data_IF_547391732830
#
_entry.id   IF_547391732830
#
_cell.length_a   1.000
_cell.length_b   1.000
_cell.length_c   1.000
_cell.angle_alpha   90.00
_cell.angle_beta   90.00
_cell.angle_gamma   90.00
#
_symmetry.space_group_name_H-M   'P 1'
#
loop_
_entity.id
_entity.type
_entity.pdbx_description
1 polymer ?
2 non-polymer ?
3 water ?
#
# COMPACT_ATOMS: atom_id res chain seq x y z
N UNK A 1 -8.71 5.59 30.67
CA UNK A 1 -8.99 6.12 29.34
C UNK A 1 -8.59 5.13 28.23
N UNK A 2 -7.85 4.07 28.59
CA UNK A 2 -7.39 3.10 27.59
C UNK A 2 -8.52 2.20 27.13
N UNK A 3 -8.44 1.67 25.90
CA UNK A 3 -9.48 0.72 25.44
C UNK A 3 -9.49 -0.53 26.32
N UNK A 4 -10.69 -1.08 26.54
CA UNK A 4 -10.80 -2.33 27.29
C UNK A 4 -10.15 -3.49 26.55
N UNK A 5 -10.20 -3.47 25.21
CA UNK A 5 -9.65 -4.55 24.39
C UNK A 5 -9.03 -3.94 23.15
N UNK A 6 -7.95 -4.56 22.69
CA UNK A 6 -7.19 -4.13 21.52
C UNK A 6 -6.87 -5.38 20.71
N UNK A 7 -6.91 -5.24 19.38
CA UNK A 7 -6.48 -6.31 18.49
C UNK A 7 -5.98 -5.66 17.21
N UNK A 8 -4.64 -5.54 17.10
CA UNK A 8 -4.06 -4.83 15.96
C UNK A 8 -4.29 -5.55 14.63
N UNK A 9 -4.71 -6.83 14.65
CA UNK A 9 -5.10 -7.48 13.40
C UNK A 9 -6.26 -6.73 12.75
N UNK A 10 -7.12 -6.12 13.55
CA UNK A 10 -8.26 -5.37 13.02
C UNK A 10 -7.83 -4.13 12.24
N UNK A 11 -6.60 -3.64 12.44
CA UNK A 11 -6.10 -2.52 11.64
C UNK A 11 -5.16 -2.97 10.53
N UNK A 12 -5.14 -4.27 10.22
CA UNK A 12 -4.26 -4.78 9.18
C UNK A 12 -2.79 -4.58 9.44
N UNK A 13 -2.38 -4.58 10.71
CA UNK A 13 -0.99 -4.32 11.08
C UNK A 13 -0.20 -5.57 11.40
N UNK A 14 -0.77 -6.76 11.21
CA UNK A 14 -0.09 -8.00 11.62
C UNK A 14 -0.01 -8.92 10.41
N UNK A 15 1.20 -9.37 10.09
CA UNK A 15 1.39 -10.29 8.99
C UNK A 15 0.96 -11.71 9.38
N UNK A 16 0.98 -12.60 8.38
CA UNK A 16 0.64 -13.99 8.61
C UNK A 16 1.58 -14.61 9.65
N UNK A 17 1.03 -15.52 10.46
CA UNK A 17 1.85 -16.28 11.41
C UNK A 17 2.89 -17.09 10.64
N UNK A 18 4.14 -17.07 11.14
CA UNK A 18 5.27 -17.79 10.55
C UNK A 18 5.55 -19.09 11.31
N UNK A 19 6.47 -19.90 10.75
CA UNK A 19 6.79 -21.21 11.31
C UNK A 19 8.31 -21.29 11.46
N UNK A 20 8.80 -21.19 12.69
CA UNK A 20 10.25 -21.14 12.93
C UNK A 20 10.93 -22.50 12.79
N UNK A 21 10.18 -23.59 12.97
CA UNK A 21 10.82 -24.89 12.82
C UNK A 21 11.82 -25.16 13.93
N UNK A 22 12.86 -25.93 13.59
CA UNK A 22 13.85 -26.34 14.57
C UNK A 22 14.92 -25.28 14.83
N UNK A 23 14.79 -24.09 14.23
CA UNK A 23 15.73 -23.00 14.46
C UNK A 23 15.16 -22.09 15.56
N UNK A 24 15.94 -21.88 16.63
CA UNK A 24 15.46 -21.09 17.76
C UNK A 24 15.49 -19.59 17.53
N UNK A 25 14.72 -19.14 16.54
CA UNK A 25 14.75 -17.76 16.06
C UNK A 25 13.50 -16.98 16.46
N UNK A 26 12.80 -17.39 17.52
CA UNK A 26 11.60 -16.66 17.93
C UNK A 26 11.92 -15.19 18.23
N UNK A 27 13.13 -14.91 18.74
CA UNK A 27 13.55 -13.53 18.95
C UNK A 27 13.50 -12.73 17.65
N UNK A 28 13.94 -13.35 16.55
CA UNK A 28 13.93 -12.67 15.27
C UNK A 28 12.50 -12.48 14.75
N UNK A 29 11.64 -13.49 14.90
CA UNK A 29 10.26 -13.32 14.47
C UNK A 29 9.54 -12.27 15.32
N UNK A 30 9.79 -12.25 16.63
CA UNK A 30 9.18 -11.22 17.46
C UNK A 30 9.60 -9.82 17.02
N UNK A 31 10.89 -9.64 16.69
CA UNK A 31 11.38 -8.33 16.29
C UNK A 31 10.77 -7.86 14.98
N UNK A 32 10.80 -8.70 13.93
CA UNK A 32 10.22 -8.26 12.66
C UNK A 32 8.73 -8.02 12.82
N UNK A 33 8.08 -8.84 13.64
CA UNK A 33 6.64 -8.67 13.85
C UNK A 33 6.30 -7.30 14.37
N UNK A 34 7.05 -6.83 15.39
CA UNK A 34 6.81 -5.50 15.91
C UNK A 34 7.06 -4.43 14.86
N UNK A 35 8.15 -4.55 14.11
CA UNK A 35 8.48 -3.54 13.11
C UNK A 35 7.49 -3.55 11.95
N UNK A 36 6.97 -4.72 11.59
CA UNK A 36 5.98 -4.81 10.51
C UNK A 36 4.77 -3.93 10.81
N UNK A 37 4.35 -3.85 12.07
CA UNK A 37 3.20 -3.03 12.42
C UNK A 37 3.53 -1.54 12.29
N UNK A 38 4.71 -1.14 12.77
CA UNK A 38 5.09 0.26 12.63
C UNK A 38 5.20 0.66 11.16
N UNK A 39 5.72 -0.25 10.33
CA UNK A 39 5.85 0.05 8.91
C UNK A 39 4.48 0.21 8.26
N UNK A 40 3.54 -0.64 8.65
CA UNK A 40 2.18 -0.53 8.12
C UNK A 40 1.54 0.78 8.52
N UNK A 41 1.69 1.19 9.78
CA UNK A 41 1.10 2.45 10.24
C UNK A 41 1.68 3.63 9.46
N UNK A 42 2.99 3.61 9.20
CA UNK A 42 3.65 4.74 8.54
C UNK A 42 3.38 4.79 7.05
N UNK A 43 3.39 3.64 6.36
CA UNK A 43 3.35 3.60 4.92
C UNK A 43 2.05 3.07 4.33
N UNK A 44 1.17 2.48 5.14
CA UNK A 44 -0.03 1.84 4.62
C UNK A 44 0.18 0.45 4.06
N UNK A 45 1.41 -0.04 4.01
CA UNK A 45 1.75 -1.30 3.38
C UNK A 45 2.08 -2.33 4.44
N UNK A 46 1.48 -3.52 4.33
CA UNK A 46 1.79 -4.64 5.21
C UNK A 46 2.74 -5.58 4.48
N UNK A 47 3.97 -5.72 4.97
CA UNK A 47 5.04 -6.48 4.33
C UNK A 47 5.75 -7.33 5.38
N UNK A 48 5.82 -8.64 5.15
CA UNK A 48 6.61 -9.50 6.03
C UNK A 48 8.09 -9.15 5.89
N UNK A 49 8.76 -8.93 7.02
CA UNK A 49 10.18 -8.60 7.02
C UNK A 49 11.02 -9.83 7.32
N UNK A 50 12.28 -9.78 6.90
CA UNK A 50 13.16 -10.95 6.87
C UNK A 50 13.66 -11.28 8.27
N UNK A 51 13.05 -12.28 8.90
CA UNK A 51 13.63 -12.82 10.11
C UNK A 51 15.00 -13.44 9.82
N UNK A 52 15.18 -14.02 8.63
CA UNK A 52 16.45 -14.64 8.28
C UNK A 52 17.57 -13.62 8.25
N UNK A 53 17.26 -12.42 7.79
CA UNK A 53 18.20 -11.30 7.80
C UNK A 53 18.75 -11.08 9.20
N UNK A 54 17.89 -11.15 10.22
CA UNK A 54 18.31 -11.00 11.61
C UNK A 54 19.19 -12.16 12.06
N UNK A 55 18.73 -13.39 11.79
CA UNK A 55 19.47 -14.59 12.17
C UNK A 55 20.90 -14.56 11.63
N UNK A 56 21.05 -14.18 10.34
CA UNK A 56 22.35 -14.27 9.68
C UNK A 56 23.24 -13.06 9.98
N UNK A 57 22.66 -11.90 10.26
CA UNK A 57 23.42 -10.66 10.30
C UNK A 57 23.47 -9.99 11.66
N UNK A 58 22.44 -10.14 12.49
CA UNK A 58 22.48 -9.57 13.83
C UNK A 58 23.04 -10.65 14.75
N UNK A 59 24.36 -10.77 14.75
CA UNK A 59 25.01 -11.91 15.39
C UNK A 59 25.87 -11.50 16.59
N UNK A 60 27.15 -11.91 16.60
CA UNK A 60 27.99 -11.77 17.79
C UNK A 60 28.07 -10.34 18.30
N UNK A 61 28.17 -9.37 17.41
CA UNK A 61 28.23 -7.97 17.83
C UNK A 61 26.99 -7.54 18.60
N UNK A 62 25.87 -8.22 18.40
CA UNK A 62 24.61 -7.91 19.06
C UNK A 62 24.27 -8.89 20.17
N UNK A 63 25.23 -9.73 20.56
CA UNK A 63 24.96 -10.75 21.55
C UNK A 63 24.03 -11.85 21.09
N UNK A 64 23.78 -11.97 19.80
CA UNK A 64 22.84 -12.96 19.31
C UNK A 64 23.56 -14.18 18.75
N UNK A 65 22.85 -15.31 18.76
CA UNK A 65 23.43 -16.60 18.40
C UNK A 65 22.58 -17.31 17.36
N UNK A 66 21.93 -16.56 16.47
CA UNK A 66 21.17 -17.12 15.36
C UNK A 66 20.12 -18.12 15.81
N UNK A 67 20.19 -19.33 15.27
CA UNK A 67 19.25 -20.39 15.62
C UNK A 67 19.40 -20.87 17.07
N UNK A 68 20.40 -20.38 17.79
CA UNK A 68 20.55 -20.70 19.20
C UNK A 68 20.08 -19.60 20.14
N UNK A 69 19.36 -18.60 19.64
CA UNK A 69 18.74 -17.62 20.50
C UNK A 69 19.27 -16.21 20.28
N UNK A 70 18.57 -15.26 20.89
CA UNK A 70 18.90 -13.85 20.71
C UNK A 70 17.91 -12.95 21.42
N UNK A 71 18.07 -11.64 21.20
CA UNK A 71 17.26 -10.61 21.84
C UNK A 71 16.58 -9.74 20.78
N UNK A 72 15.35 -9.32 21.09
CA UNK A 72 14.66 -8.40 20.17
C UNK A 72 15.31 -7.02 20.19
N UNK A 73 15.73 -6.54 21.36
CA UNK A 73 16.29 -5.21 21.45
C UNK A 73 17.54 -5.07 20.58
N UNK A 74 18.46 -6.04 20.67
CA UNK A 74 19.66 -5.95 19.86
C UNK A 74 19.38 -6.25 18.40
N UNK A 75 18.29 -6.97 18.10
CA UNK A 75 17.84 -7.07 16.72
C UNK A 75 17.45 -5.68 16.19
N UNK A 76 16.66 -4.93 16.97
CA UNK A 76 16.30 -3.58 16.56
C UNK A 76 17.54 -2.72 16.37
N UNK A 77 18.51 -2.86 17.29
CA UNK A 77 19.74 -2.08 17.18
C UNK A 77 20.47 -2.38 15.88
N UNK A 78 20.55 -3.65 15.49
CA UNK A 78 21.15 -3.99 14.20
C UNK A 78 20.44 -3.27 13.06
N UNK A 79 19.10 -3.30 13.05
CA UNK A 79 18.35 -2.64 11.99
C UNK A 79 18.66 -1.15 11.97
N UNK A 80 18.74 -0.53 13.14
CA UNK A 80 19.17 0.86 13.23
C UNK A 80 20.57 1.03 12.67
N UNK A 81 21.53 0.24 13.18
CA UNK A 81 22.92 0.38 12.72
C UNK A 81 23.05 0.09 11.23
N UNK A 82 22.37 -0.96 10.76
CA UNK A 82 22.46 -1.40 9.37
C UNK A 82 21.72 -0.48 8.40
N UNK A 83 20.92 0.45 8.93
CA UNK A 83 20.12 1.35 8.12
C UNK A 83 19.13 0.59 7.23
N UNK A 84 18.66 -0.56 7.69
CA UNK A 84 17.61 -1.24 6.96
C UNK A 84 17.53 -2.72 7.29
N UNK A 85 16.42 -3.30 6.84
CA UNK A 85 16.19 -4.73 6.91
C UNK A 85 15.46 -5.11 5.63
N UNK A 86 15.85 -6.24 5.03
CA UNK A 86 15.24 -6.70 3.79
C UNK A 86 13.84 -7.28 4.03
N UNK A 87 13.06 -7.33 2.96
CA UNK A 87 11.79 -8.04 3.01
C UNK A 87 12.04 -9.54 3.13
N UNK A 88 11.07 -10.23 3.73
CA UNK A 88 11.13 -11.70 3.71
C UNK A 88 11.10 -12.23 2.28
N UNK A 89 10.40 -11.53 1.38
CA UNK A 89 10.33 -11.98 -0.01
C UNK A 89 11.71 -12.06 -0.63
N UNK A 90 12.55 -11.05 -0.38
CA UNK A 90 13.89 -11.01 -0.96
C UNK A 90 14.89 -11.86 -0.18
N UNK A 91 14.62 -12.13 1.09
CA UNK A 91 15.56 -12.79 1.99
C UNK A 91 14.78 -13.79 2.83
N UNK A 92 14.34 -14.89 2.21
CA UNK A 92 13.36 -15.77 2.86
C UNK A 92 13.96 -16.62 3.97
N UNK A 93 13.07 -17.19 4.78
CA UNK A 93 13.45 -17.89 5.99
C UNK A 93 13.76 -19.36 5.72
N UNK A 94 14.91 -19.81 6.20
CA UNK A 94 15.39 -21.17 5.94
C UNK A 94 15.57 -22.00 7.22
N UNK A 95 15.32 -21.43 8.39
CA UNK A 95 15.47 -22.15 9.65
C UNK A 95 16.86 -22.76 9.78
N UNK A 96 17.88 -22.00 9.36
CA UNK A 96 19.27 -22.41 9.46
C UNK A 96 20.12 -21.16 9.63
N UNK A 97 21.32 -21.36 10.18
CA UNK A 97 22.29 -20.27 10.28
C UNK A 97 23.02 -20.14 8.95
N UNK A 98 23.01 -18.94 8.37
CA UNK A 98 23.67 -18.70 7.09
C UNK A 98 24.59 -17.50 7.21
N UNK A 99 25.45 -17.34 6.19
CA UNK A 99 26.23 -16.12 6.07
C UNK A 99 25.29 -14.94 5.83
N UNK A 100 25.67 -13.78 6.37
CA UNK A 100 24.86 -12.59 6.20
C UNK A 100 24.77 -12.22 4.72
N UNK A 101 23.55 -12.10 4.21
CA UNK A 101 23.33 -11.79 2.81
C UNK A 101 22.48 -10.54 2.62
N UNK A 102 22.55 -9.60 3.58
CA UNK A 102 21.78 -8.36 3.47
C UNK A 102 22.12 -7.60 2.19
N UNK A 103 21.10 -7.11 1.51
CA UNK A 103 21.27 -6.34 0.28
C UNK A 103 20.38 -5.11 0.40
N UNK A 104 20.99 -3.92 0.49
CA UNK A 104 20.22 -2.69 0.62
C UNK A 104 19.27 -2.48 -0.54
N UNK A 105 19.52 -3.11 -1.69
CA UNK A 105 18.63 -2.98 -2.83
C UNK A 105 17.22 -3.45 -2.50
N UNK A 106 17.08 -4.39 -1.57
CA UNK A 106 15.79 -4.95 -1.20
C UNK A 106 15.34 -4.52 0.19
N UNK A 107 15.87 -3.41 0.68
CA UNK A 107 15.41 -2.86 1.95
C UNK A 107 13.91 -2.60 1.91
N UNK A 108 13.19 -3.15 2.89
CA UNK A 108 11.76 -2.94 3.00
C UNK A 108 11.36 -2.15 4.25
N UNK A 109 12.29 -1.93 5.18
CA UNK A 109 11.99 -1.12 6.35
C UNK A 109 13.28 -0.59 6.95
N UNK A 110 13.13 0.43 7.79
CA UNK A 110 14.19 0.96 8.61
C UNK A 110 13.71 0.96 10.05
N UNK A 111 14.61 1.29 10.97
CA UNK A 111 14.24 1.46 12.36
C UNK A 111 14.97 2.67 12.91
N UNK A 112 14.23 3.56 13.56
CA UNK A 112 14.82 4.78 14.09
C UNK A 112 15.24 4.64 15.54
N UNK A 113 14.50 3.86 16.31
CA UNK A 113 14.70 3.78 17.75
C UNK A 113 13.92 2.57 18.26
N UNK A 114 14.17 2.22 19.51
CA UNK A 114 13.35 1.24 20.20
C UNK A 114 13.30 1.64 21.67
N UNK A 115 12.26 1.19 22.34
CA UNK A 115 11.98 1.55 23.72
C UNK A 115 11.78 0.28 24.52
N UNK A 116 12.37 0.22 25.70
CA UNK A 116 12.17 -0.90 26.61
C UNK A 116 11.22 -0.51 27.74
N UNK A 117 10.32 -1.42 28.09
CA UNK A 117 9.35 -1.14 29.15
C UNK A 117 9.83 -1.73 30.47
N UNK A 118 9.37 -1.19 31.60
CA UNK A 118 9.83 -1.68 32.91
C UNK A 118 9.33 -3.09 33.21
N UNK A 119 10.21 -3.89 33.82
CA UNK A 119 9.94 -5.29 34.11
C UNK A 119 8.70 -5.47 34.96
N UNK A 120 7.79 -6.34 34.50
CA UNK A 120 6.64 -6.77 35.28
C UNK A 120 5.49 -5.79 35.36
N UNK A 121 5.55 -4.68 34.64
CA UNK A 121 4.50 -3.66 34.70
C UNK A 121 3.51 -3.95 33.60
N UNK A 122 2.48 -4.72 33.93
CA UNK A 122 1.46 -5.06 32.94
C UNK A 122 0.59 -3.86 32.60
N UNK A 123 0.44 -2.92 33.52
CA UNK A 123 -0.28 -1.69 33.19
C UNK A 123 0.49 -0.88 32.14
N UNK A 124 1.81 -0.78 32.30
CA UNK A 124 2.62 -0.06 31.31
C UNK A 124 2.58 -0.78 29.96
N UNK A 125 2.62 -2.12 29.98
CA UNK A 125 2.51 -2.88 28.73
C UNK A 125 1.18 -2.64 28.04
N UNK A 126 0.09 -2.60 28.82
CA UNK A 126 -1.23 -2.33 28.26
C UNK A 126 -1.26 -0.99 27.54
N UNK A 127 -0.70 0.03 28.19
CA UNK A 127 -0.66 1.36 27.61
C UNK A 127 0.10 1.36 26.29
N UNK A 128 1.27 0.70 26.26
CA UNK A 128 2.07 0.66 25.04
C UNK A 128 1.35 -0.07 23.90
N UNK A 129 0.72 -1.21 24.20
CA UNK A 129 -0.02 -1.92 23.15
C UNK A 129 -1.16 -1.05 22.62
N UNK A 130 -1.85 -0.34 23.50
CA UNK A 130 -2.94 0.53 23.06
C UNK A 130 -2.44 1.73 22.28
N UNK A 131 -1.35 2.36 22.74
CA UNK A 131 -0.94 3.66 22.23
C UNK A 131 0.26 3.62 21.28
N UNK A 132 0.97 2.51 21.17
CA UNK A 132 2.11 2.46 20.27
C UNK A 132 2.02 1.34 19.24
N UNK A 133 1.44 0.19 19.59
CA UNK A 133 1.33 -0.91 18.64
C UNK A 133 1.77 -2.21 19.27
N UNK A 134 1.84 -3.27 18.47
CA UNK A 134 2.29 -4.57 18.98
C UNK A 134 3.66 -4.43 19.63
N UNK A 135 3.84 -5.14 20.76
CA UNK A 135 5.05 -5.04 21.58
C UNK A 135 5.76 -6.40 21.62
N UNK A 136 7.06 -6.39 21.34
CA UNK A 136 7.86 -7.60 21.45
C UNK A 136 8.07 -7.94 22.91
N UNK A 137 7.85 -9.21 23.27
CA UNK A 137 8.05 -9.67 24.64
C UNK A 137 8.64 -11.08 24.61
N UNK A 138 9.18 -11.50 25.74
CA UNK A 138 9.55 -12.89 25.97
C UNK A 138 8.54 -13.51 26.92
N UNK A 139 8.35 -14.82 26.80
CA UNK A 139 7.55 -15.58 27.76
C UNK A 139 8.31 -16.84 28.14
N UNK A 140 7.93 -17.40 29.29
CA UNK A 140 8.39 -18.72 29.68
C UNK A 140 7.51 -19.73 28.97
N UNK A 141 8.04 -20.34 27.92
CA UNK A 141 7.29 -21.33 27.14
C UNK A 141 7.73 -22.76 27.44
N UNK A 142 8.54 -22.98 28.48
CA UNK A 142 9.10 -24.30 28.78
C UNK A 142 8.12 -25.12 29.62
N UNK A 143 6.98 -25.43 29.01
CA UNK A 143 5.95 -26.18 29.68
C UNK A 143 5.18 -26.96 28.63
N UNK A 144 4.97 -28.26 28.83
CA UNK A 144 4.14 -29.02 27.88
C UNK A 144 2.80 -28.38 27.62
N UNK A 145 2.20 -27.73 28.62
CA UNK A 145 0.91 -27.08 28.42
C UNK A 145 0.99 -25.99 27.35
N UNK A 146 2.15 -25.34 27.24
CA UNK A 146 2.29 -24.32 26.21
C UNK A 146 2.25 -24.94 24.83
N UNK A 147 3.08 -25.97 24.59
CA UNK A 147 3.06 -26.69 23.31
C UNK A 147 1.70 -27.29 23.00
N UNK A 148 0.96 -27.73 24.02
CA UNK A 148 -0.33 -28.40 23.87
C UNK A 148 -1.50 -27.44 23.84
N UNK A 149 -1.28 -26.15 24.06
CA UNK A 149 -2.37 -25.17 24.09
C UNK A 149 -3.21 -25.21 22.82
N UNK A 150 -4.54 -25.18 23.00
CA UNK A 150 -5.48 -25.17 21.88
C UNK A 150 -6.34 -23.93 21.84
N UNK A 151 -6.94 -23.52 22.95
CA UNK A 151 -7.87 -22.38 22.93
C UNK A 151 -8.09 -21.85 24.35
N UNK A 152 -8.72 -20.67 24.42
CA UNK A 152 -9.04 -20.06 25.70
C UNK A 152 -7.89 -19.27 26.28
N UNK A 153 -8.06 -18.88 27.54
CA UNK A 153 -7.04 -18.07 28.22
C UNK A 153 -6.09 -19.02 28.93
N UNK A 154 -4.84 -19.03 28.48
CA UNK A 154 -3.82 -19.92 29.00
C UNK A 154 -3.36 -19.49 30.38
N UNK A 155 -3.38 -20.42 31.34
CA UNK A 155 -2.83 -20.19 32.69
C UNK A 155 -2.05 -21.43 33.12
N UNK A 156 -0.77 -21.26 33.40
CA UNK A 156 0.12 -22.37 33.77
C UNK A 156 0.64 -22.14 35.19
N UNK A 157 0.14 -22.87 36.19
CA UNK A 157 0.56 -22.61 37.58
C UNK A 157 2.06 -22.67 37.81
N UNK A 158 2.79 -23.50 37.06
CA UNK A 158 4.22 -23.62 37.29
C UNK A 158 5.03 -22.68 36.40
N UNK A 159 4.38 -21.73 35.72
CA UNK A 159 5.13 -20.77 34.92
C UNK A 159 5.96 -19.88 35.85
N UNK A 160 7.09 -19.41 35.31
CA UNK A 160 7.96 -18.47 35.99
C UNK A 160 8.05 -17.17 35.19
N UNK A 161 8.70 -16.16 35.77
CA UNK A 161 8.90 -14.88 35.10
C UNK A 161 10.17 -14.86 34.25
N UNK A 162 10.90 -15.98 34.17
CA UNK A 162 12.14 -16.07 33.39
C UNK A 162 11.78 -16.46 31.96
N UNK A 163 11.99 -15.54 31.02
CA UNK A 163 11.55 -15.72 29.64
C UNK A 163 12.56 -16.54 28.86
N UNK A 164 12.08 -17.23 27.85
CA UNK A 164 12.97 -18.04 27.03
C UNK A 164 12.48 -18.16 25.59
N UNK A 165 11.39 -17.50 25.21
CA UNK A 165 10.79 -17.61 23.90
C UNK A 165 10.25 -16.24 23.53
N UNK A 166 10.65 -15.71 22.38
CA UNK A 166 10.18 -14.40 21.95
C UNK A 166 8.86 -14.53 21.22
N UNK A 167 7.91 -13.63 21.55
CA UNK A 167 6.61 -13.59 20.91
C UNK A 167 6.21 -12.13 20.72
N UNK A 168 5.00 -11.91 20.17
CA UNK A 168 4.51 -10.57 19.88
C UNK A 168 3.14 -10.37 20.50
N UNK A 169 3.01 -9.39 21.38
CA UNK A 169 1.69 -9.02 21.93
C UNK A 169 1.02 -8.09 20.93
N UNK A 170 -0.03 -8.57 20.27
CA UNK A 170 -0.74 -7.75 19.28
C UNK A 170 -2.05 -7.20 19.85
N UNK A 171 -2.33 -7.43 21.12
CA UNK A 171 -3.56 -6.93 21.71
C UNK A 171 -3.80 -7.52 23.08
N UNK A 172 -5.01 -7.27 23.58
CA UNK A 172 -5.41 -7.76 24.90
C UNK A 172 -6.92 -7.69 24.97
N UNK A 173 -7.47 -8.37 25.97
CA UNK A 173 -8.91 -8.42 26.10
C UNK A 173 -9.33 -9.19 27.33
N UNK A 174 -10.56 -9.69 27.27
CA UNK A 174 -11.16 -10.45 28.37
C UNK A 174 -12.11 -11.46 27.78
N UNK A 175 -12.11 -12.67 28.34
CA UNK A 175 -12.97 -13.75 27.88
C UNK A 175 -13.65 -14.32 29.10
N UNK A 176 -14.97 -14.15 29.20
CA UNK A 176 -15.76 -14.64 30.32
C UNK A 176 -15.13 -14.29 31.67
N UNK A 177 -14.69 -13.06 31.79
CA UNK A 177 -14.11 -12.61 33.05
C UNK A 177 -12.65 -12.94 33.26
N UNK A 178 -11.97 -13.50 32.28
CA UNK A 178 -10.54 -13.74 32.40
C UNK A 178 -9.84 -12.79 31.44
N UNK A 179 -9.00 -11.92 31.98
CA UNK A 179 -8.22 -11.00 31.15
C UNK A 179 -7.06 -11.72 30.50
N UNK A 180 -6.73 -11.31 29.28
CA UNK A 180 -5.68 -11.99 28.55
C UNK A 180 -4.87 -11.02 27.73
N UNK A 181 -3.67 -11.47 27.36
CA UNK A 181 -2.84 -10.85 26.33
C UNK A 181 -3.00 -11.65 25.06
N UNK A 182 -3.17 -10.95 23.92
CA UNK A 182 -3.29 -11.61 22.62
C UNK A 182 -1.90 -11.73 22.01
N UNK A 183 -1.40 -12.95 21.88
CA UNK A 183 0.00 -13.20 21.60
C UNK A 183 0.13 -13.92 20.27
N UNK A 184 0.87 -13.31 19.34
CA UNK A 184 1.24 -13.95 18.07
C UNK A 184 2.48 -14.80 18.29
N UNK A 185 2.36 -16.10 18.01
CA UNK A 185 3.49 -17.03 18.11
C UNK A 185 4.11 -17.18 16.72
N UNK A 186 5.19 -17.96 16.65
CA UNK A 186 5.86 -18.30 15.38
C UNK A 186 5.98 -19.81 15.21
N UNK A 187 4.91 -20.53 15.53
CA UNK A 187 4.84 -21.98 15.36
C UNK A 187 3.81 -22.38 14.31
N UNK A 188 3.51 -21.50 13.34
CA UNK A 188 2.55 -21.82 12.29
C UNK A 188 1.09 -21.73 12.75
N UNK A 189 0.19 -22.02 11.79
CA UNK A 189 -1.25 -21.93 12.02
C UNK A 189 -1.77 -23.03 12.92
N UNK A 190 -1.10 -24.18 12.99
CA UNK A 190 -1.68 -25.28 13.76
C UNK A 190 -1.43 -25.17 15.25
N UNK A 191 -0.64 -24.19 15.70
CA UNK A 191 -0.51 -23.94 17.12
C UNK A 191 -1.67 -23.08 17.64
N UNK A 192 -2.24 -23.49 18.77
CA UNK A 192 -3.20 -22.65 19.48
C UNK A 192 -4.38 -22.23 18.62
N UNK A 193 -4.73 -20.95 18.68
CA UNK A 193 -5.87 -20.36 17.97
C UNK A 193 -5.36 -19.71 16.69
N UNK A 194 -5.20 -20.54 15.64
CA UNK A 194 -4.64 -20.06 14.37
C UNK A 194 -3.28 -19.39 14.56
N UNK A 195 -2.45 -19.97 15.44
CA UNK A 195 -1.11 -19.48 15.65
C UNK A 195 -0.96 -18.49 16.78
N UNK A 196 -2.06 -18.13 17.44
CA UNK A 196 -2.09 -17.18 18.54
C UNK A 196 -2.34 -17.92 19.85
N UNK A 197 -1.90 -17.32 20.95
CA UNK A 197 -2.24 -17.81 22.28
C UNK A 197 -2.73 -16.62 23.11
N UNK A 198 -3.85 -16.79 23.78
CA UNK A 198 -4.32 -15.79 24.72
C UNK A 198 -3.81 -16.17 26.09
N UNK A 199 -2.95 -15.32 26.67
CA UNK A 199 -2.24 -15.61 27.89
C UNK A 199 -2.75 -14.73 29.03
N UNK A 200 -2.89 -15.33 30.21
CA UNK A 200 -3.42 -14.63 31.39
C UNK A 200 -2.76 -13.29 31.63
N UNK A 201 -3.59 -12.27 31.79
CA UNK A 201 -3.19 -10.88 31.99
C UNK A 201 -3.58 -10.43 33.40
N UNK A 202 -2.73 -9.60 34.00
CA UNK A 202 -2.94 -9.10 35.37
C UNK A 202 -3.01 -10.25 36.36
N UNK A 203 -2.17 -11.26 36.16
CA UNK A 203 -2.02 -12.35 37.10
C UNK A 203 -0.56 -12.43 37.53
N UNK A 204 -0.02 -11.30 38.01
CA UNK A 204 1.35 -11.25 38.51
C UNK A 204 2.45 -11.55 37.52
N UNK A 205 2.36 -10.96 36.33
CA UNK A 205 3.37 -11.14 35.30
C UNK A 205 3.50 -12.61 34.90
N UNK A 206 2.35 -13.21 34.57
CA UNK A 206 2.25 -14.64 34.29
C UNK A 206 3.14 -15.02 33.11
N UNK A 207 3.96 -16.06 33.32
CA UNK A 207 4.92 -16.56 32.34
C UNK A 207 5.92 -15.48 31.90
N UNK A 208 6.09 -14.43 32.71
CA UNK A 208 7.03 -13.36 32.39
C UNK A 208 6.65 -12.50 31.20
N UNK A 209 5.36 -12.44 30.85
CA UNK A 209 4.96 -11.75 29.62
C UNK A 209 5.41 -10.29 29.63
N UNK A 210 5.47 -9.65 30.80
CA UNK A 210 5.88 -8.26 30.90
C UNK A 210 7.28 -8.10 31.48
N UNK A 211 8.08 -9.17 31.49
CA UNK A 211 9.43 -9.09 32.03
C UNK A 211 10.33 -8.19 31.18
N UNK A 212 10.33 -8.40 29.87
CA UNK A 212 11.22 -7.68 28.95
C UNK A 212 10.49 -7.28 27.68
N UNK A 213 9.58 -6.31 27.75
CA UNK A 213 8.92 -5.80 26.56
C UNK A 213 9.75 -4.69 25.90
N UNK A 214 9.66 -4.64 24.57
CA UNK A 214 10.26 -3.55 23.82
C UNK A 214 9.51 -3.36 22.51
N UNK A 215 9.64 -2.16 21.94
CA UNK A 215 9.01 -1.93 20.63
C UNK A 215 9.82 -0.92 19.84
N UNK A 216 9.90 -1.07 18.53
CA UNK A 216 10.62 -0.11 17.70
C UNK A 216 9.68 0.96 17.17
N UNK A 217 10.28 1.98 16.56
CA UNK A 217 9.53 3.03 15.87
C UNK A 217 10.28 3.41 14.61
N UNK A 218 9.53 3.89 13.61
CA UNK A 218 10.07 4.45 12.37
C UNK A 218 9.60 5.89 12.29
N UNK A 219 10.52 6.83 12.45
CA UNK A 219 10.18 8.24 12.57
C UNK A 219 10.14 8.91 11.20
N UNK A 220 9.39 10.02 11.11
CA UNK A 220 9.35 10.77 9.87
C UNK A 220 10.74 11.27 9.53
N UNK A 221 11.17 11.03 8.31
CA UNK A 221 12.49 11.44 7.91
C UNK A 221 13.33 10.33 7.30
N UNK B 1 6.50 20.56 -38.09
CA UNK B 1 7.35 19.82 -37.16
C UNK B 1 6.87 20.02 -35.71
N UNK B 2 6.48 18.93 -35.07
CA UNK B 2 5.99 18.95 -33.69
C UNK B 2 7.14 19.05 -32.69
N UNK B 3 6.86 19.53 -31.48
CA UNK B 3 7.90 19.52 -30.44
C UNK B 3 8.42 18.11 -30.20
N UNK B 4 9.71 18.02 -29.88
CA UNK B 4 10.31 16.73 -29.54
C UNK B 4 9.68 16.14 -28.29
N UNK B 5 9.27 16.99 -27.35
CA UNK B 5 8.70 16.52 -26.09
C UNK B 5 7.65 17.52 -25.62
N UNK B 6 6.66 17.00 -24.90
CA UNK B 6 5.59 17.81 -24.32
C UNK B 6 5.36 17.30 -22.91
N UNK B 7 5.06 18.20 -21.98
CA UNK B 7 4.68 17.76 -20.63
C UNK B 7 3.74 18.80 -20.06
N UNK B 8 2.43 18.50 -20.12
CA UNK B 8 1.43 19.48 -19.69
C UNK B 8 1.49 19.76 -18.20
N UNK B 9 2.14 18.90 -17.40
CA UNK B 9 2.36 19.25 -16.00
C UNK B 9 3.15 20.55 -15.88
N UNK B 10 4.09 20.78 -16.80
CA UNK B 10 4.91 21.99 -16.74
C UNK B 10 4.13 23.26 -17.03
N UNK B 11 2.93 23.14 -17.61
CA UNK B 11 2.07 24.30 -17.80
C UNK B 11 1.01 24.38 -16.71
N UNK B 12 1.17 23.62 -15.63
CA UNK B 12 0.21 23.64 -14.54
C UNK B 12 -1.17 23.21 -14.96
N UNK B 13 -1.28 22.31 -15.94
CA UNK B 13 -2.56 21.86 -16.46
C UNK B 13 -2.99 20.49 -15.92
N UNK B 14 -2.26 19.92 -14.95
CA UNK B 14 -2.53 18.56 -14.48
C UNK B 14 -2.68 18.56 -12.96
N UNK B 15 -3.77 18.00 -12.46
CA UNK B 15 -3.99 17.94 -11.02
C UNK B 15 -3.19 16.79 -10.40
N UNK B 16 -3.25 16.71 -9.07
CA UNK B 16 -2.59 15.63 -8.35
C UNK B 16 -3.09 14.26 -8.84
N UNK B 17 -2.16 13.29 -8.82
CA UNK B 17 -2.51 11.90 -9.10
C UNK B 17 -3.53 11.41 -8.08
N UNK B 18 -4.58 10.74 -8.57
CA UNK B 18 -5.65 10.20 -7.74
C UNK B 18 -5.45 8.70 -7.51
N UNK B 19 -6.25 8.15 -6.61
CA UNK B 19 -6.15 6.75 -6.18
C UNK B 19 -7.52 6.10 -6.33
N UNK B 20 -7.68 5.26 -7.36
CA UNK B 20 -9.01 4.71 -7.63
C UNK B 20 -9.39 3.58 -6.68
N UNK B 21 -8.43 2.89 -6.07
CA UNK B 21 -8.78 1.83 -5.14
C UNK B 21 -9.41 0.63 -5.84
N UNK B 22 -10.33 -0.04 -5.13
CA UNK B 22 -10.96 -1.25 -5.63
C UNK B 22 -12.14 -0.97 -6.56
N UNK B 23 -12.41 0.30 -6.87
CA UNK B 23 -13.49 0.69 -7.78
C UNK B 23 -12.90 0.89 -9.18
N UNK B 24 -13.45 0.20 -10.16
CA UNK B 24 -12.94 0.29 -11.52
C UNK B 24 -13.37 1.55 -12.24
N UNK B 25 -12.94 2.70 -11.73
CA UNK B 25 -13.37 4.00 -12.23
C UNK B 25 -12.29 4.71 -13.04
N UNK B 26 -11.32 3.97 -13.58
CA UNK B 26 -10.26 4.64 -14.34
C UNK B 26 -10.82 5.44 -15.51
N UNK B 27 -11.92 4.99 -16.11
CA UNK B 27 -12.57 5.76 -17.16
C UNK B 27 -12.97 7.13 -16.67
N UNK B 28 -13.50 7.21 -15.44
CA UNK B 28 -13.93 8.50 -14.89
C UNK B 28 -12.73 9.39 -14.57
N UNK B 29 -11.66 8.81 -14.05
CA UNK B 29 -10.45 9.61 -13.81
C UNK B 29 -9.84 10.10 -15.11
N UNK B 30 -9.79 9.25 -16.14
CA UNK B 30 -9.24 9.69 -17.41
C UNK B 30 -10.03 10.86 -17.98
N UNK B 31 -11.36 10.79 -17.87
CA UNK B 31 -12.21 11.87 -18.41
C UNK B 31 -12.03 13.18 -17.65
N UNK B 32 -12.11 13.16 -16.31
CA UNK B 32 -11.96 14.42 -15.57
C UNK B 32 -10.57 15.00 -15.78
N UNK B 33 -9.55 14.14 -15.86
CA UNK B 33 -8.20 14.63 -16.07
C UNK B 33 -8.06 15.40 -17.35
N UNK B 34 -8.59 14.87 -18.45
CA UNK B 34 -8.54 15.59 -19.71
C UNK B 34 -9.30 16.91 -19.61
N UNK B 35 -10.48 16.90 -18.95
CA UNK B 35 -11.25 18.14 -18.84
C UNK B 35 -10.58 19.15 -17.91
N UNK B 36 -9.87 18.69 -16.88
CA UNK B 36 -9.19 19.61 -15.97
C UNK B 36 -8.19 20.49 -16.72
N UNK B 37 -7.50 19.93 -17.71
CA UNK B 37 -6.52 20.69 -18.47
C UNK B 37 -7.18 21.75 -19.33
N UNK B 38 -8.29 21.41 -19.98
CA UNK B 38 -9.00 22.40 -20.77
C UNK B 38 -9.53 23.52 -19.88
N UNK B 39 -10.00 23.18 -18.68
CA UNK B 39 -10.52 24.19 -17.77
C UNK B 39 -9.43 25.17 -17.33
N UNK B 40 -8.24 24.63 -17.05
CA UNK B 40 -7.09 25.47 -16.68
C UNK B 40 -6.70 26.40 -17.81
N UNK B 41 -6.64 25.86 -19.02
CA UNK B 41 -6.30 26.68 -20.19
C UNK B 41 -7.30 27.82 -20.35
N UNK B 42 -8.59 27.54 -20.17
CA UNK B 42 -9.63 28.55 -20.42
C UNK B 42 -9.74 29.57 -19.29
N UNK B 43 -9.64 29.14 -18.03
CA UNK B 43 -9.93 30.02 -16.91
C UNK B 43 -8.72 30.39 -16.08
N UNK B 44 -7.57 29.74 -16.29
CA UNK B 44 -6.42 29.96 -15.46
C UNK B 44 -6.44 29.24 -14.13
N UNK B 45 -7.51 28.53 -13.80
CA UNK B 45 -7.61 27.86 -12.51
C UNK B 45 -7.45 26.37 -12.70
N UNK B 46 -6.63 25.75 -11.85
CA UNK B 46 -6.44 24.32 -11.83
C UNK B 46 -7.34 23.74 -10.74
N UNK B 47 -8.34 22.96 -11.14
CA UNK B 47 -9.34 22.46 -10.20
C UNK B 47 -9.59 20.99 -10.51
N UNK B 48 -9.41 20.13 -9.52
CA UNK B 48 -9.75 18.72 -9.68
C UNK B 48 -11.26 18.58 -9.83
N UNK B 49 -11.70 17.81 -10.81
CA UNK B 49 -13.12 17.60 -11.08
C UNK B 49 -13.55 16.24 -10.54
N UNK B 50 -14.85 16.11 -10.27
CA UNK B 50 -15.38 14.98 -9.50
C UNK B 50 -15.49 13.73 -10.37
N UNK B 51 -14.56 12.78 -10.18
CA UNK B 51 -14.74 11.47 -10.77
C UNK B 51 -15.97 10.78 -10.21
N UNK B 52 -16.29 11.02 -8.94
CA UNK B 52 -17.44 10.37 -8.31
C UNK B 52 -18.74 10.82 -8.98
N UNK B 53 -18.80 12.09 -9.39
CA UNK B 53 -19.94 12.62 -10.15
C UNK B 53 -20.20 11.76 -11.37
N UNK B 54 -19.14 11.40 -12.09
CA UNK B 54 -19.28 10.53 -13.26
C UNK B 54 -19.73 9.13 -12.85
N UNK B 55 -19.06 8.55 -11.84
CA UNK B 55 -19.41 7.20 -11.39
C UNK B 55 -20.89 7.12 -11.06
N UNK B 56 -21.40 8.09 -10.28
CA UNK B 56 -22.76 8.01 -9.77
C UNK B 56 -23.83 8.45 -10.78
N UNK B 57 -23.50 9.33 -11.72
CA UNK B 57 -24.52 9.98 -12.53
C UNK B 57 -24.45 9.67 -14.01
N UNK B 58 -23.26 9.38 -14.55
CA UNK B 58 -23.11 9.04 -15.95
C UNK B 58 -23.20 7.52 -16.06
N UNK B 59 -24.43 7.01 -16.04
CA UNK B 59 -24.64 5.57 -15.87
C UNK B 59 -25.29 4.94 -17.11
N UNK B 60 -26.41 4.22 -16.92
CA UNK B 60 -26.94 3.35 -17.98
C UNK B 60 -27.20 4.10 -19.28
N UNK B 61 -27.73 5.32 -19.20
CA UNK B 61 -27.96 6.09 -20.42
C UNK B 61 -26.67 6.31 -21.21
N UNK B 62 -25.52 6.25 -20.56
CA UNK B 62 -24.23 6.44 -21.20
C UNK B 62 -23.47 5.15 -21.40
N UNK B 63 -24.12 4.00 -21.19
CA UNK B 63 -23.43 2.73 -21.30
C UNK B 63 -22.38 2.49 -20.25
N UNK B 64 -22.39 3.26 -19.17
CA UNK B 64 -21.39 3.15 -18.13
C UNK B 64 -21.94 2.36 -16.94
N UNK B 65 -21.03 1.74 -16.18
CA UNK B 65 -21.36 0.82 -15.11
C UNK B 65 -20.62 1.17 -13.82
N UNK B 66 -20.35 2.45 -13.62
CA UNK B 66 -19.72 2.91 -12.38
C UNK B 66 -18.43 2.20 -12.07
N UNK B 67 -18.36 1.58 -10.88
CA UNK B 67 -17.17 0.86 -10.47
C UNK B 67 -16.90 -0.39 -11.29
N UNK B 68 -17.80 -0.78 -12.19
CA UNK B 68 -17.57 -1.93 -13.06
C UNK B 68 -17.16 -1.53 -14.48
N UNK B 69 -16.79 -0.28 -14.70
CA UNK B 69 -16.21 0.16 -15.97
C UNK B 69 -17.08 1.19 -16.67
N UNK B 70 -16.51 1.78 -17.72
CA UNK B 70 -17.19 2.82 -18.47
C UNK B 70 -16.30 3.37 -19.56
N UNK B 71 -16.81 4.40 -20.25
CA UNK B 71 -16.13 5.02 -21.38
C UNK B 71 -15.89 6.50 -21.10
N UNK B 72 -14.74 6.99 -21.55
CA UNK B 72 -14.49 8.43 -21.40
C UNK B 72 -15.37 9.25 -22.33
N UNK B 73 -15.64 8.75 -23.55
CA UNK B 73 -16.46 9.52 -24.48
C UNK B 73 -17.86 9.75 -23.95
N UNK B 74 -18.51 8.71 -23.41
CA UNK B 74 -19.84 8.93 -22.88
C UNK B 74 -19.82 9.68 -21.55
N UNK B 75 -18.69 9.63 -20.84
CA UNK B 75 -18.53 10.54 -19.70
C UNK B 75 -18.59 11.98 -20.16
N UNK B 76 -17.84 12.34 -21.22
CA UNK B 76 -17.90 13.70 -21.75
C UNK B 76 -19.31 14.08 -22.17
N UNK B 77 -20.01 13.16 -22.84
CA UNK B 77 -21.37 13.43 -23.29
C UNK B 77 -22.29 13.73 -22.10
N UNK B 78 -22.16 12.97 -21.02
CA UNK B 78 -22.95 13.28 -19.82
C UNK B 78 -22.68 14.71 -19.35
N UNK B 79 -21.40 15.11 -19.28
CA UNK B 79 -21.09 16.47 -18.85
C UNK B 79 -21.72 17.49 -19.78
N UNK B 80 -21.71 17.21 -21.09
CA UNK B 80 -22.40 18.08 -22.04
C UNK B 80 -23.89 18.12 -21.73
N UNK B 81 -24.53 16.95 -21.66
CA UNK B 81 -25.97 16.89 -21.42
C UNK B 81 -26.35 17.53 -20.09
N UNK B 82 -25.54 17.27 -19.06
CA UNK B 82 -25.80 17.75 -17.72
C UNK B 82 -25.53 19.24 -17.56
N UNK B 83 -24.86 19.87 -18.54
CA UNK B 83 -24.46 21.26 -18.47
C UNK B 83 -23.54 21.53 -17.28
N UNK B 84 -22.75 20.54 -16.88
CA UNK B 84 -21.77 20.78 -15.84
C UNK B 84 -21.34 19.51 -15.13
N UNK B 85 -20.28 19.66 -14.36
CA UNK B 85 -19.74 18.61 -13.48
C UNK B 85 -19.22 19.32 -12.23
N UNK B 86 -19.43 18.71 -11.06
CA UNK B 86 -19.01 19.32 -9.81
C UNK B 86 -17.50 19.25 -9.62
N UNK B 87 -17.00 20.12 -8.75
CA UNK B 87 -15.60 20.01 -8.34
C UNK B 87 -15.43 18.73 -7.55
N UNK B 88 -14.21 18.18 -7.59
CA UNK B 88 -13.90 17.04 -6.74
C UNK B 88 -14.00 17.41 -5.27
N UNK B 89 -13.64 18.65 -4.91
CA UNK B 89 -13.73 19.06 -3.51
C UNK B 89 -15.17 18.97 -2.99
N UNK B 90 -16.14 19.39 -3.81
CA UNK B 90 -17.53 19.38 -3.37
C UNK B 90 -18.16 18.00 -3.45
N UNK B 91 -17.60 17.11 -4.27
CA UNK B 91 -18.18 15.80 -4.57
C UNK B 91 -17.03 14.81 -4.60
N UNK B 92 -16.44 14.51 -3.44
CA UNK B 92 -15.16 13.77 -3.40
C UNK B 92 -15.34 12.30 -3.72
N UNK B 93 -14.20 11.63 -3.98
CA UNK B 93 -14.21 10.26 -4.48
C UNK B 93 -14.29 9.24 -3.35
N UNK B 94 -15.23 8.29 -3.48
CA UNK B 94 -15.48 7.32 -2.43
C UNK B 94 -15.21 5.88 -2.88
N UNK B 95 -14.81 5.66 -4.13
CA UNK B 95 -14.51 4.32 -4.63
C UNK B 95 -15.68 3.36 -4.37
N UNK B 96 -16.90 3.86 -4.57
CA UNK B 96 -18.11 3.06 -4.44
C UNK B 96 -19.14 3.61 -5.39
N UNK B 97 -20.10 2.77 -5.78
CA UNK B 97 -21.25 3.23 -6.55
C UNK B 97 -22.25 3.88 -5.59
N UNK B 98 -22.62 5.13 -5.86
CA UNK B 98 -23.55 5.87 -5.00
C UNK B 98 -24.67 6.46 -5.84
N UNK B 99 -25.68 6.96 -5.12
CA UNK B 99 -26.74 7.73 -5.77
C UNK B 99 -26.16 9.01 -6.37
N UNK B 100 -26.71 9.42 -7.51
CA UNK B 100 -26.26 10.65 -8.15
C UNK B 100 -26.57 11.83 -7.24
N UNK B 101 -25.55 12.63 -6.90
CA UNK B 101 -25.73 13.76 -6.02
C UNK B 101 -25.22 15.05 -6.68
N UNK B 102 -25.26 15.09 -8.00
CA UNK B 102 -24.85 16.30 -8.69
C UNK B 102 -25.68 17.48 -8.21
N UNK B 103 -25.00 18.59 -7.94
CA UNK B 103 -25.63 19.84 -7.50
C UNK B 103 -25.01 20.97 -8.32
N UNK B 104 -25.81 21.62 -9.14
CA UNK B 104 -25.30 22.70 -9.98
C UNK B 104 -24.66 23.83 -9.16
N UNK B 105 -24.98 23.92 -7.87
CA UNK B 105 -24.38 24.96 -7.04
C UNK B 105 -22.87 24.84 -6.98
N UNK B 106 -22.33 23.62 -7.12
CA UNK B 106 -20.89 23.40 -7.03
C UNK B 106 -20.27 23.05 -8.38
N UNK B 107 -20.96 23.40 -9.47
CA UNK B 107 -20.41 23.20 -10.81
C UNK B 107 -19.06 23.88 -10.92
N UNK B 108 -18.06 23.12 -11.39
CA UNK B 108 -16.71 23.66 -11.58
C UNK B 108 -16.26 23.63 -13.03
N UNK B 109 -16.96 22.93 -13.92
CA UNK B 109 -16.62 22.94 -15.33
C UNK B 109 -17.84 22.54 -16.13
N UNK B 110 -17.78 22.86 -17.42
CA UNK B 110 -18.72 22.43 -18.43
C UNK B 110 -17.91 21.75 -19.52
N UNK B 111 -18.61 21.19 -20.50
CA UNK B 111 -17.96 20.61 -21.66
C UNK B 111 -18.79 20.97 -22.89
N UNK B 112 -18.13 21.46 -23.94
CA UNK B 112 -18.84 21.84 -25.15
C UNK B 112 -18.89 20.72 -26.17
N UNK B 113 -17.86 19.89 -26.25
CA UNK B 113 -17.72 18.91 -27.31
C UNK B 113 -16.60 17.96 -26.91
N UNK B 114 -16.47 16.87 -27.67
CA UNK B 114 -15.30 16.01 -27.55
C UNK B 114 -14.99 15.46 -28.93
N UNK B 115 -13.76 15.00 -29.10
CA UNK B 115 -13.25 14.53 -30.37
C UNK B 115 -12.60 13.17 -30.16
N UNK B 116 -12.87 12.23 -31.07
CA UNK B 116 -12.26 10.91 -31.04
C UNK B 116 -11.19 10.84 -32.12
N UNK B 117 -10.06 10.22 -31.81
CA UNK B 117 -8.98 10.10 -32.78
C UNK B 117 -8.99 8.72 -33.44
N UNK B 118 -8.42 8.60 -34.64
CA UNK B 118 -8.46 7.32 -35.36
C UNK B 118 -7.63 6.22 -34.70
N UNK B 119 -8.15 4.99 -34.81
CA UNK B 119 -7.56 3.82 -34.16
C UNK B 119 -6.09 3.61 -34.55
N UNK B 120 -5.25 3.46 -33.53
CA UNK B 120 -3.85 3.08 -33.71
C UNK B 120 -2.94 4.14 -34.27
N UNK B 121 -3.42 5.37 -34.49
CA UNK B 121 -2.61 6.41 -35.14
C UNK B 121 -1.82 7.16 -34.07
N UNK B 122 -0.59 6.73 -33.83
CA UNK B 122 0.24 7.40 -32.83
C UNK B 122 0.73 8.76 -33.32
N UNK B 123 0.84 8.96 -34.63
CA UNK B 123 1.17 10.28 -35.15
C UNK B 123 0.05 11.29 -34.88
N UNK B 124 -1.21 10.89 -35.10
CA UNK B 124 -2.34 11.77 -34.81
C UNK B 124 -2.41 12.06 -33.32
N UNK B 125 -2.19 11.04 -32.49
CA UNK B 125 -2.20 11.23 -31.05
C UNK B 125 -1.12 12.22 -30.61
N UNK B 126 0.09 12.09 -31.19
CA UNK B 126 1.17 13.02 -30.88
C UNK B 126 0.77 14.45 -31.20
N UNK B 127 0.18 14.66 -32.37
CA UNK B 127 -0.25 15.99 -32.77
C UNK B 127 -1.31 16.54 -31.82
N UNK B 128 -2.28 15.71 -31.43
CA UNK B 128 -3.32 16.16 -30.51
C UNK B 128 -2.75 16.53 -29.15
N UNK B 129 -1.83 15.73 -28.61
CA UNK B 129 -1.19 16.04 -27.33
C UNK B 129 -0.42 17.35 -27.41
N UNK B 130 0.26 17.58 -28.55
CA UNK B 130 1.00 18.83 -28.74
C UNK B 130 0.07 20.03 -28.92
N UNK B 131 -1.01 19.86 -29.68
CA UNK B 131 -1.79 20.99 -30.14
C UNK B 131 -3.11 21.18 -29.39
N UNK B 132 -3.55 20.20 -28.60
CA UNK B 132 -4.83 20.35 -27.91
C UNK B 132 -4.73 20.22 -26.40
N UNK B 133 -3.85 19.36 -25.89
CA UNK B 133 -3.70 19.14 -24.47
C UNK B 133 -3.73 17.66 -24.14
N UNK B 134 -3.76 17.33 -22.85
CA UNK B 134 -3.85 15.92 -22.44
C UNK B 134 -5.01 15.20 -23.12
N UNK B 135 -4.76 13.94 -23.50
CA UNK B 135 -5.73 13.12 -24.25
C UNK B 135 -6.08 11.89 -23.44
N UNK B 136 -7.37 11.64 -23.27
CA UNK B 136 -7.86 10.43 -22.63
C UNK B 136 -7.64 9.24 -23.54
N UNK B 137 -7.08 8.16 -23.01
CA UNK B 137 -6.85 6.93 -23.79
C UNK B 137 -7.13 5.73 -22.90
N UNK B 138 -7.27 4.57 -23.53
CA UNK B 138 -7.27 3.31 -22.83
C UNK B 138 -5.94 2.63 -23.11
N UNK B 139 -5.51 1.76 -22.19
CA UNK B 139 -4.37 0.89 -22.41
C UNK B 139 -4.72 -0.52 -21.94
N UNK B 140 -3.97 -1.49 -22.44
CA UNK B 140 -4.03 -2.86 -21.93
C UNK B 140 -3.10 -2.94 -20.71
N UNK B 141 -3.70 -2.93 -19.52
CA UNK B 141 -2.97 -2.97 -18.26
C UNK B 141 -3.02 -4.36 -17.61
N UNK B 142 -3.49 -5.38 -18.33
CA UNK B 142 -3.67 -6.71 -17.75
C UNK B 142 -2.39 -7.55 -17.86
N UNK B 143 -1.34 -7.06 -17.20
CA UNK B 143 -0.07 -7.74 -17.19
C UNK B 143 0.60 -7.42 -15.86
N UNK B 144 1.12 -8.43 -15.15
CA UNK B 144 1.83 -8.15 -13.89
C UNK B 144 2.90 -7.09 -14.02
N UNK B 145 3.58 -7.00 -15.17
CA UNK B 145 4.59 -5.96 -15.35
C UNK B 145 4.02 -4.56 -15.21
N UNK B 146 2.75 -4.37 -15.60
CA UNK B 146 2.12 -3.06 -15.45
C UNK B 146 1.96 -2.73 -13.97
N UNK B 147 1.36 -3.65 -13.21
CA UNK B 147 1.21 -3.46 -11.77
C UNK B 147 2.55 -3.27 -11.07
N UNK B 148 3.58 -3.93 -11.56
CA UNK B 148 4.91 -3.91 -10.92
C UNK B 148 5.80 -2.77 -11.40
N UNK B 149 5.38 -2.01 -12.41
CA UNK B 149 6.19 -0.93 -12.98
C UNK B 149 6.63 0.07 -11.91
N UNK B 150 7.91 0.45 -11.95
CA UNK B 150 8.49 1.43 -11.03
C UNK B 150 9.04 2.64 -11.76
N UNK B 151 9.80 2.44 -12.84
CA UNK B 151 10.45 3.55 -13.52
C UNK B 151 10.88 3.10 -14.91
N UNK B 152 11.28 4.08 -15.71
CA UNK B 152 11.74 3.83 -17.07
C UNK B 152 10.60 3.82 -18.07
N UNK B 153 10.95 3.43 -19.29
CA UNK B 153 10.00 3.38 -20.39
C UNK B 153 9.45 1.96 -20.44
N UNK B 154 8.16 1.82 -20.16
CA UNK B 154 7.51 0.52 -20.07
C UNK B 154 7.34 -0.10 -21.44
N UNK B 155 7.78 -1.35 -21.58
CA UNK B 155 7.57 -2.16 -22.77
C UNK B 155 7.25 -3.57 -22.33
N UNK B 156 6.10 -4.07 -22.75
CA UNK B 156 5.61 -5.39 -22.37
C UNK B 156 5.46 -6.21 -23.63
N UNK B 157 6.35 -7.17 -23.90
CA UNK B 157 6.26 -7.92 -25.16
C UNK B 157 4.89 -8.57 -25.39
N UNK B 158 4.18 -8.96 -24.34
CA UNK B 158 2.90 -9.62 -24.53
C UNK B 158 1.72 -8.66 -24.49
N UNK B 159 1.95 -7.35 -24.52
CA UNK B 159 0.82 -6.43 -24.53
C UNK B 159 0.01 -6.59 -25.80
N UNK B 160 -1.28 -6.29 -25.70
CA UNK B 160 -2.17 -6.30 -26.85
C UNK B 160 -2.68 -4.88 -27.11
N UNK B 161 -3.36 -4.71 -28.24
CA UNK B 161 -3.97 -3.42 -28.57
C UNK B 161 -5.37 -3.29 -28.01
N UNK B 162 -5.83 -4.28 -27.24
CA UNK B 162 -7.17 -4.27 -26.67
C UNK B 162 -7.13 -3.60 -25.30
N UNK B 163 -7.77 -2.44 -25.17
CA UNK B 163 -7.64 -1.64 -23.96
C UNK B 163 -8.63 -2.12 -22.90
N UNK B 164 -8.28 -1.86 -21.63
CA UNK B 164 -9.14 -2.23 -20.51
C UNK B 164 -8.96 -1.31 -19.29
N UNK B 165 -8.15 -0.26 -19.40
CA UNK B 165 -7.83 0.62 -18.27
C UNK B 165 -7.71 2.04 -18.83
N UNK B 166 -8.47 2.97 -18.26
CA UNK B 166 -8.41 4.35 -18.72
C UNK B 166 -7.27 5.11 -18.05
N UNK B 167 -6.54 5.88 -18.85
CA UNK B 167 -5.46 6.72 -18.36
C UNK B 167 -5.45 8.04 -19.14
N UNK B 168 -4.50 8.90 -18.83
CA UNK B 168 -4.44 10.23 -19.43
C UNK B 168 -3.04 10.47 -19.98
N UNK B 169 -2.93 10.70 -21.29
CA UNK B 169 -1.65 11.04 -21.90
C UNK B 169 -1.41 12.54 -21.68
N UNK B 170 -0.45 12.89 -20.82
CA UNK B 170 -0.17 14.30 -20.54
C UNK B 170 1.08 14.79 -21.26
N UNK B 171 1.68 13.96 -22.11
CA UNK B 171 2.85 14.38 -22.83
C UNK B 171 3.54 13.21 -23.50
N UNK B 172 4.74 13.50 -24.00
CA UNK B 172 5.55 12.49 -24.68
C UNK B 172 6.98 13.00 -24.71
N UNK B 173 7.89 12.12 -25.08
CA UNK B 173 9.27 12.53 -25.14
C UNK B 173 10.14 11.42 -25.68
N UNK B 174 11.43 11.59 -25.45
CA UNK B 174 12.45 10.68 -25.96
C UNK B 174 13.59 10.80 -24.96
N UNK B 175 13.81 9.75 -24.17
CA UNK B 175 14.80 9.76 -23.11
C UNK B 175 15.56 8.44 -23.08
N UNK B 176 16.88 8.52 -22.90
CA UNK B 176 17.73 7.34 -22.82
C UNK B 176 17.53 6.42 -24.02
N UNK B 177 17.34 7.04 -25.19
CA UNK B 177 17.20 6.31 -26.42
C UNK B 177 15.84 5.69 -26.66
N UNK B 178 14.86 6.00 -25.83
CA UNK B 178 13.51 5.44 -25.94
C UNK B 178 12.45 6.53 -26.09
N UNK B 179 11.66 6.44 -27.15
CA UNK B 179 10.49 7.31 -27.27
C UNK B 179 9.39 6.79 -26.35
N UNK B 180 8.65 7.71 -25.74
CA UNK B 180 7.65 7.29 -24.76
C UNK B 180 6.47 8.23 -24.80
N UNK B 181 5.35 7.73 -24.27
CA UNK B 181 4.20 8.53 -23.89
C UNK B 181 4.23 8.74 -22.38
N UNK B 182 3.96 9.98 -21.95
CA UNK B 182 3.91 10.29 -20.52
C UNK B 182 2.45 10.15 -20.06
N UNK B 183 2.21 9.16 -19.19
CA UNK B 183 0.85 8.71 -18.87
C UNK B 183 0.57 8.93 -17.38
N UNK B 184 -0.48 9.70 -17.08
CA UNK B 184 -0.97 9.85 -15.72
C UNK B 184 -1.92 8.70 -15.39
N UNK B 185 -1.60 7.93 -14.35
CA UNK B 185 -2.45 6.83 -13.90
C UNK B 185 -3.32 7.30 -12.73
N UNK B 186 -4.20 6.43 -12.26
CA UNK B 186 -5.01 6.70 -11.09
C UNK B 186 -4.82 5.62 -10.03
N UNK B 187 -3.57 5.19 -9.83
CA UNK B 187 -3.26 4.23 -8.79
C UNK B 187 -2.45 4.85 -7.65
N UNK B 188 -2.62 6.15 -7.41
CA UNK B 188 -1.92 6.82 -6.33
C UNK B 188 -0.48 7.14 -6.67
N UNK B 189 0.17 7.84 -5.73
CA UNK B 189 1.52 8.35 -5.94
C UNK B 189 2.58 7.28 -5.84
N UNK B 190 2.29 6.16 -5.18
CA UNK B 190 3.30 5.13 -5.02
C UNK B 190 3.42 4.22 -6.24
N UNK B 191 2.53 4.37 -7.22
CA UNK B 191 2.67 3.63 -8.46
C UNK B 191 3.67 4.36 -9.36
N UNK B 192 4.60 3.59 -9.93
CA UNK B 192 5.49 4.09 -10.97
C UNK B 192 6.29 5.32 -10.58
N UNK B 193 6.35 6.29 -11.49
CA UNK B 193 7.15 7.50 -11.30
C UNK B 193 6.23 8.58 -10.74
N UNK B 194 6.06 8.56 -9.41
CA UNK B 194 5.19 9.51 -8.70
C UNK B 194 3.77 9.47 -9.27
N UNK B 195 3.30 8.29 -9.61
CA UNK B 195 1.96 8.10 -10.12
C UNK B 195 1.84 8.08 -11.64
N UNK B 196 2.95 8.26 -12.34
CA UNK B 196 3.01 8.30 -13.79
C UNK B 196 3.73 7.05 -14.31
N UNK B 197 3.39 6.66 -15.54
CA UNK B 197 4.11 5.61 -16.25
C UNK B 197 4.48 6.14 -17.63
N UNK B 198 5.74 5.97 -18.02
CA UNK B 198 6.16 6.31 -19.38
C UNK B 198 6.09 5.02 -20.20
N UNK B 199 5.29 5.05 -21.26
CA UNK B 199 4.98 3.87 -22.05
C UNK B 199 5.59 4.01 -23.45
N UNK B 200 6.12 2.89 -23.97
CA UNK B 200 6.79 2.87 -25.27
C UNK B 200 5.92 3.53 -26.35
N UNK B 201 6.53 4.45 -27.10
CA UNK B 201 5.87 5.19 -28.16
C UNK B 201 6.47 4.78 -29.51
N UNK B 202 5.62 4.74 -30.55
CA UNK B 202 6.02 4.35 -31.90
C UNK B 202 6.56 2.93 -31.95
N UNK B 203 5.94 2.04 -31.17
CA UNK B 203 6.26 0.62 -31.22
C UNK B 203 4.99 -0.14 -31.58
N UNK B 204 4.36 0.24 -32.68
CA UNK B 204 3.16 -0.43 -33.16
C UNK B 204 1.94 -0.39 -32.25
N UNK B 205 1.61 0.79 -31.71
CA UNK B 205 0.43 0.96 -30.84
C UNK B 205 0.55 0.10 -29.58
N UNK B 206 1.68 0.23 -28.91
CA UNK B 206 2.01 -0.63 -27.78
C UNK B 206 0.99 -0.49 -26.66
N UNK B 207 0.45 -1.62 -26.22
CA UNK B 207 -0.57 -1.72 -25.18
C UNK B 207 -1.85 -0.99 -25.54
N UNK B 208 -2.07 -0.74 -26.84
CA UNK B 208 -3.27 -0.09 -27.34
C UNK B 208 -3.41 1.36 -26.97
N UNK B 209 -2.30 2.05 -26.67
CA UNK B 209 -2.36 3.43 -26.19
C UNK B 209 -3.07 4.36 -27.17
N UNK B 210 -2.98 4.09 -28.48
CA UNK B 210 -3.64 4.94 -29.48
C UNK B 210 -4.87 4.27 -30.08
N UNK B 211 -5.39 3.21 -29.44
CA UNK B 211 -6.57 2.53 -29.95
C UNK B 211 -7.80 3.41 -29.90
N UNK B 212 -8.07 4.04 -28.75
CA UNK B 212 -9.28 4.84 -28.57
C UNK B 212 -8.99 6.13 -27.80
N UNK B 213 -8.30 7.08 -28.42
CA UNK B 213 -8.08 8.37 -27.77
C UNK B 213 -9.25 9.31 -27.98
N UNK B 214 -9.48 10.17 -26.99
CA UNK B 214 -10.47 11.22 -27.13
C UNK B 214 -10.09 12.38 -26.21
N UNK B 215 -10.58 13.58 -26.53
CA UNK B 215 -10.34 14.73 -25.65
C UNK B 215 -11.52 15.69 -25.73
N UNK B 216 -11.85 16.36 -24.64
CA UNK B 216 -12.96 17.31 -24.61
C UNK B 216 -12.43 18.72 -24.85
N UNK B 217 -13.38 19.64 -25.07
CA UNK B 217 -13.08 21.06 -25.20
C UNK B 217 -14.16 21.88 -24.51
N UNK B 218 -13.76 23.07 -24.04
CA UNK B 218 -14.67 24.04 -23.44
C UNK B 218 -14.55 25.31 -24.27
N UNK B 219 -15.59 25.63 -25.03
CA UNK B 219 -15.53 26.74 -25.97
C UNK B 219 -16.01 28.04 -25.32
N UNK B 220 -15.55 29.17 -25.86
CA UNK B 220 -15.92 30.48 -25.35
C UNK B 220 -17.43 30.70 -25.45
X LIG C 1 17.29 -14.12 34.64
X LIG C 1 17.94 -15.21 33.81
X LIG C 1 18.15 -16.50 34.58
X LIG C 1 18.78 -15.07 36.48
X LIG C 1 18.18 -13.82 35.86
X LIG C 1 17.03 -12.86 33.82
X LIG C 1 16.66 -13.09 32.36
X LIG C 1 18.62 -11.68 31.72
X LIG C 1 18.40 -10.23 31.28
X LIG C 1 17.62 -10.21 30.01
X LIG C 1 17.06 -11.29 29.43
X LIG C 1 17.16 -12.67 30.02
X LIG C 1 16.41 -10.80 28.26
X LIG C 1 17.72 -7.75 29.43
X LIG C 1 15.64 -11.53 27.25
X LIG C 1 16.07 -12.79 26.83
X LIG C 1 15.36 -13.52 25.89
X LIG C 1 14.20 -12.97 25.33
X LIG C 1 13.77 -11.72 25.75
X LIG C 1 14.48 -11.00 26.70
X LIG C 1 13.39 -13.71 24.30
X LIG C 1 15.87 -14.88 25.45
X LIG C 1 18.29 -15.11 25.15
X LIG C 1 19.43 -14.79 24.28
X LIG C 1 20.43 -15.59 23.89
X LIG C 1 21.54 -15.11 22.99
X LIG C 1 20.53 -17.03 24.28
X LIG C 1 19.14 -7.49 28.94
X LIG C 1 19.36 -7.87 27.49
X LIG C 1 20.47 -7.31 25.45
X LIG C 1 21.76 -7.98 27.33
X LIG C 1 14.04 -14.00 23.22
X LIG C 1 12.88 -14.85 24.79
X LIG C 1 12.32 -13.02 23.89
X LIG C 1 17.45 -12.51 31.43
X LIG C 1 16.59 -9.49 28.14
X LIG C 1 17.33 -9.14 29.24
X LIG C 1 18.04 -16.27 36.07
X LIG C 1 17.11 -14.67 24.70
X LIG C 1 20.56 -7.28 26.89
X LIG C 1 15.69 -13.76 32.06
X LIG C 1 18.39 -15.74 26.21
X LIG D 1 -12.42 -5.04 -28.99
X LIG D 1 -12.87 -5.55 -27.63
X LIG D 1 -12.51 -7.01 -27.40
X LIG D 1 -13.22 -7.32 -29.73
X LIG D 1 -13.10 -5.84 -30.07
X LIG D 1 -12.69 -3.54 -29.15
X LIG D 1 -12.55 -2.74 -27.88
X LIG D 1 -14.83 -1.79 -28.25
X LIG D 1 -14.95 -0.39 -28.84
X LIG D 1 -14.50 0.59 -27.80
X LIG D 1 -13.85 0.27 -26.67
X LIG D 1 -13.50 -1.14 -26.32
X LIG D 1 -13.62 1.50 -26.00
X LIG D 1 -15.29 2.79 -28.85
X LIG D 1 -12.95 1.75 -24.71
X LIG D 1 -13.22 0.91 -23.63
X LIG D 1 -12.62 1.11 -22.39
X LIG D 1 -11.73 2.19 -22.24
X LIG D 1 -11.48 3.03 -23.32
X LIG D 1 -12.08 2.81 -24.54
X LIG D 1 -11.04 2.48 -20.93
X LIG D 1 -12.95 0.18 -21.25
X LIG D 1 -15.26 -0.63 -20.97
X LIG D 1 -16.62 -0.21 -20.59
X LIG D 1 -17.49 -0.85 -19.79
X LIG D 1 -18.85 -0.28 -19.52
X LIG D 1 -17.22 -2.16 -19.12
X LIG D 1 -16.84 2.82 -28.74
X LIG D 1 -17.36 3.42 -27.43
X LIG D 1 -19.40 3.93 -28.68
X LIG D 1 -19.48 2.37 -26.85
X LIG D 1 -11.88 2.72 -19.95
X LIG D 1 -10.28 1.47 -20.51
X LIG D 1 -10.26 3.56 -21.00
X LIG D 1 -13.58 -1.95 -27.52
X LIG D 1 -14.10 2.53 -26.70
X LIG D 1 -14.65 1.94 -27.82
X LIG D 1 -12.24 -7.71 -28.68
X LIG D 1 -14.35 0.36 -20.89
X LIG D 1 -18.83 3.58 -27.37
X LIG D 1 -11.52 -2.80 -27.21
X LIG D 1 -14.96 -1.77 -21.32
#
# INVERSE_FOLDING_TARGET
ILPDSVDWREKGCVTEVKYQGSCGASWAFSAVGALEAQLKLKTGKLVSLSAQNLVDCSTEKYGNKGCNGGFMTTAFQYIIDNKGIDSDASYPYKAMDQKCQYDSKYRAATCSKYTELPYGREDVLKEAVANKGPVSVGVDARHPSFFLYRSGVYYEPSCTQNVNHGVLVVGYGDLNGKEYWLVKNSWGHNFGEEGYIRMARNKGNHCGIASFPSYPEILQGGG
ILPDSVDWREKGCVTEVKYQGSCGASWAFSAVGALEAQLKLKTGKLVSLSAQNLVDCSTEKYGNKGCNGGFMTTAFQYIIDNKGIDSDASYPYKAMDQKCQYDSKYRAATCSKYTELPYGREDVLKEAVANKGPVSVGVDARHPSFFLYRSGVYYEPSCTQNVNHGVLVVGYGDLNGKEYWLVKNSWGHNFGEEGYIRMARNKGNHCGIASFPSYPEILQGGG
BG7 C1 C2 C3 C5 C6 C13 C15 C21 C22 C23 C24 C25 C32 C39 C41 C43 C44 C45 C46 C47 C54 C62 C66 C68 C70 C72 C74 C78 C80 C84 C86 F56 F58 F60 N19 N33 N34 N4 N64 N82 O17 O76
BG7 C1 C2 C3 C5 C6 C13 C15 C21 C22 C23 C24 C25 C32 C39 C41 C43 C44 C45 C46 C47 C54 C62 C66 C68 C70 C72 C74 C78 C80 C84 C86 F56 F58 F60 N19 N33 N34 N4 N64 N82 O17 O76
#
